data_IF_589208206814
#
_entry.id   IF_589208206814
#
_cell.length_a   1.000
_cell.length_b   1.000
_cell.length_c   1.000
_cell.angle_alpha   90.00
_cell.angle_beta   90.00
_cell.angle_gamma   90.00
#
_symmetry.space_group_name_H-M   'P 1'
#
loop_
_entity.id
_entity.type
_entity.pdbx_description
1 polymer ?
#
# COMPACT_ATOMS: atom_id res chain seq x y z
N UNK A 1 -7.31 -12.18 -16.83
CA UNK A 1 -6.32 -12.49 -17.25
C UNK A 1 -5.87 -13.38 -15.99
N UNK A 2 -5.60 -14.50 -16.08
CA UNK A 2 -5.04 -15.51 -15.04
C UNK A 2 -3.24 -14.99 -15.26
N UNK A 3 -2.76 -14.69 -14.13
CA UNK A 3 -1.63 -13.92 -14.04
C UNK A 3 -0.43 -14.94 -12.96
N UNK A 4 -0.38 -15.72 -13.37
CA UNK A 4 0.63 -16.69 -12.47
C UNK A 4 1.91 -16.29 -12.32
N UNK A 5 2.55 -16.16 -10.41
CA UNK A 5 3.51 -16.00 -10.08
C UNK A 5 4.08 -16.81 -9.96
N UNK A 6 5.50 -17.08 -10.31
CA UNK A 6 6.34 -18.09 -9.87
C UNK A 6 7.30 -17.20 -8.59
N UNK A 7 7.29 -17.92 -7.22
CA UNK A 7 7.91 -17.41 -6.42
C UNK A 7 8.82 -18.61 -5.63
N UNK A 8 9.81 -18.42 -5.21
CA UNK A 8 10.57 -19.84 -4.52
C UNK A 8 9.96 -21.37 -5.03
N UNK A 9 10.10 -21.28 -6.59
CA UNK A 9 9.53 -22.68 -7.06
C UNK A 9 8.12 -22.78 -7.05
N UNK A 10 7.42 -22.30 -6.67
CA UNK A 10 5.88 -22.46 -6.62
C UNK A 10 5.02 -21.73 -7.63
N UNK A 11 4.34 -22.12 -7.88
CA UNK A 11 3.05 -21.43 -8.83
C UNK A 11 2.19 -21.01 -8.52
N UNK A 12 2.02 -19.50 -7.98
CA UNK A 12 0.97 -18.66 -7.23
C UNK A 12 -0.28 -18.33 -8.09
N UNK A 13 -0.72 -18.10 -7.76
CA UNK A 13 -2.39 -17.65 -8.76
C UNK A 13 -2.77 -16.28 -7.53
N UNK A 14 -3.40 -15.56 -8.51
CA UNK A 14 -3.27 -14.29 -7.61
C UNK A 14 -4.97 -14.08 -7.18
N UNK A 15 -5.25 -13.46 -5.99
CA UNK A 15 -6.48 -12.70 -6.08
C UNK A 15 -6.69 -11.39 -6.88
N UNK A 16 -7.81 -11.38 -7.33
CA UNK A 16 -7.82 -10.41 -8.58
C UNK A 16 -8.65 -9.36 -7.95
N UNK A 17 -8.36 -8.38 -8.16
CA UNK A 17 -9.39 -6.93 -7.84
C UNK A 17 -10.21 -6.45 -9.40
N UNK A 18 -11.14 -6.42 -9.39
CA UNK A 18 -11.87 -6.15 -10.56
C UNK A 18 -12.60 -4.48 -10.79
N UNK A 19 -13.11 -4.05 -11.77
CA UNK A 19 -13.56 -2.98 -11.46
C UNK A 19 -15.35 -3.06 -11.00
N UNK A 20 -15.99 -4.00 -10.90
CA UNK A 20 -17.21 -4.26 -10.31
C UNK A 20 -16.58 -3.98 -8.62
N UNK A 21 -15.73 -4.55 -8.23
CA UNK A 21 -15.51 -4.31 -6.71
C UNK A 21 -15.16 -2.68 -6.52
N UNK A 22 -14.36 -2.29 -7.81
CA UNK A 22 -13.88 -0.17 -7.29
C UNK A 22 -14.79 0.70 -7.87
N UNK A 23 -15.72 0.27 -8.30
CA UNK A 23 -16.97 0.99 -8.69
C UNK A 23 -17.44 2.31 -7.88
N UNK A 24 -17.59 2.20 -6.82
CA UNK A 24 -18.01 3.30 -6.03
C UNK A 24 -17.06 4.35 -5.24
N UNK A 25 -15.51 3.60 -5.49
CA UNK A 25 -14.21 4.55 -4.95
C UNK A 25 -13.65 5.19 -6.66
N UNK A 26 -14.46 5.29 -7.57
CA UNK A 26 -13.74 5.86 -9.06
C UNK A 26 -14.21 7.52 -8.98
N UNK A 27 -13.19 7.92 -9.40
CA UNK A 27 -13.67 9.54 -9.78
C UNK A 27 -14.73 9.95 -10.61
N UNK A 28 -14.30 8.93 -11.75
CA UNK A 28 -15.34 9.13 -13.10
C UNK A 28 -16.43 8.69 -13.25
N UNK A 29 -17.90 9.18 -12.35
CA UNK A 29 -19.00 8.06 -12.18
C UNK A 29 -19.40 7.77 -13.53
N UNK A 30 -19.40 8.22 -14.52
CA UNK A 30 -19.97 7.84 -16.33
C UNK A 30 -18.73 7.06 -16.22
N UNK A 31 -17.58 6.63 -16.27
CA UNK A 31 -17.04 5.71 -16.46
C UNK A 31 -17.07 4.51 -15.54
N UNK A 32 -17.56 5.01 -14.33
CA UNK A 32 -17.56 3.85 -13.28
C UNK A 32 -19.09 3.00 -13.65
N UNK A 33 -19.87 3.85 -14.24
CA UNK A 33 -21.34 3.45 -14.90
C UNK A 33 -21.33 2.43 -15.82
N UNK A 34 -20.66 3.08 -17.10
CA UNK A 34 -21.14 2.38 -18.34
C UNK A 34 -20.20 1.46 -18.89
N UNK A 35 -18.44 1.39 -18.37
CA UNK A 35 -17.22 0.43 -18.75
C UNK A 35 -17.68 -0.71 -17.95
N UNK A 36 -17.15 -1.66 -18.79
CA UNK A 36 -17.33 -3.48 -18.37
C UNK A 36 -16.37 -3.78 -17.58
N UNK A 37 -16.75 -4.73 -17.04
CA UNK A 37 -16.23 -5.10 -15.78
C UNK A 37 -14.72 -5.32 -16.35
N UNK A 38 -13.49 -5.17 -15.91
CA UNK A 38 -11.81 -5.67 -15.78
C UNK A 38 -11.22 -5.86 -14.53
N UNK A 39 -10.37 -6.64 -15.07
CA UNK A 39 -9.17 -7.20 -13.97
C UNK A 39 -8.29 -5.52 -13.84
N UNK A 40 -8.70 -5.08 -12.48
CA UNK A 40 -7.46 -3.80 -11.88
C UNK A 40 -6.31 -3.95 -11.46
N UNK A 41 -5.99 -4.67 -10.76
CA UNK A 41 -4.75 -5.72 -10.27
C UNK A 41 -4.77 -7.05 -9.46
N UNK A 42 -3.61 -7.53 -9.34
CA UNK A 42 -3.54 -9.12 -8.87
C UNK A 42 -2.66 -8.84 -7.82
N UNK A 43 -3.18 -9.78 -6.70
CA UNK A 43 -2.38 -9.78 -5.12
C UNK A 43 -1.84 -11.48 -4.94
N UNK A 44 -1.07 -11.14 -4.82
CA UNK A 44 -0.18 -12.70 -4.23
C UNK A 44 0.16 -12.61 -2.58
N UNK A 45 -0.42 -13.11 -2.04
CA UNK A 45 -0.61 -13.23 -0.27
C UNK A 45 0.08 -14.48 -0.22
N UNK A 46 1.25 -14.22 1.21
CA UNK A 46 1.84 -15.53 2.09
C UNK A 46 3.02 -15.56 1.31
N UNK A 47 3.61 -15.34 0.86
CA UNK A 47 4.45 -15.82 -0.04
C UNK A 47 6.04 -15.97 0.60
N UNK A 48 6.79 -17.16 0.06
CA UNK A 48 7.98 -17.13 0.94
C UNK A 48 8.60 -18.01 -0.26
N UNK A 49 10.52 -17.96 -0.02
CA UNK A 49 11.04 -18.30 -0.90
C UNK A 49 12.10 -19.76 -0.90
N UNK A 50 11.43 -20.28 0.67
CA UNK A 50 11.76 -21.32 0.79
C UNK A 50 10.57 -21.97 2.18
N UNK A 51 10.88 -22.99 2.61
CA UNK A 51 10.37 -23.39 3.75
C UNK A 51 10.77 -23.15 5.21
N UNK A 52 12.01 -22.78 5.25
CA UNK A 52 12.79 -22.39 6.64
C UNK A 52 11.95 -20.92 6.88
N UNK A 53 12.16 -20.54 5.37
CA UNK A 53 11.62 -18.53 5.44
C UNK A 53 10.36 -18.63 5.43
N UNK A 54 9.84 -19.70 5.16
CA UNK A 54 8.23 -19.41 5.46
C UNK A 54 7.91 -19.98 6.90
N UNK A 55 8.76 -20.74 7.90
CA UNK A 55 8.37 -20.68 9.14
C UNK A 55 8.52 -19.67 10.13
N UNK A 56 10.27 -19.31 9.75
CA UNK A 56 10.52 -18.03 10.34
C UNK A 56 9.59 -16.34 10.14
N UNK A 57 9.12 -16.38 8.66
CA UNK A 57 8.12 -15.25 8.42
C UNK A 57 6.91 -15.83 9.54
N UNK A 58 6.41 -16.62 9.46
CA UNK A 58 5.04 -16.97 10.42
C UNK A 58 5.36 -17.22 11.91
N UNK A 59 6.41 -17.27 12.35
CA UNK A 59 6.96 -17.22 13.95
C UNK A 59 7.28 -15.92 14.66
N UNK A 60 7.62 -14.94 13.34
CA UNK A 60 7.38 -13.53 13.69
C UNK A 60 6.71 -13.31 13.11
N UNK A 61 4.98 -13.58 13.32
CA UNK A 61 3.85 -12.80 13.01
C UNK A 61 3.48 -11.73 11.81
N UNK A 62 4.93 -12.38 10.66
CA UNK A 62 4.74 -11.49 9.44
C UNK A 62 4.08 -11.85 8.14
N UNK A 63 3.60 -10.95 7.49
CA UNK A 63 3.41 -11.83 5.87
C UNK A 63 4.06 -10.99 4.63
N UNK A 64 4.85 -11.57 3.96
CA UNK A 64 5.03 -11.23 2.05
C UNK A 64 3.66 -10.99 1.61
N UNK A 65 3.80 -9.56 0.62
CA UNK A 65 2.86 -10.07 -0.38
C UNK A 65 3.99 -9.38 -1.77
N UNK A 66 3.08 -9.82 -3.13
CA UNK A 66 3.24 -8.77 -4.39
C UNK A 66 2.25 -8.37 -4.49
N UNK A 67 1.99 -7.41 -5.24
CA UNK A 67 0.61 -6.73 -5.91
C UNK A 67 1.19 -6.25 -7.26
N UNK A 68 0.81 -6.79 -8.20
CA UNK A 68 1.24 -6.08 -9.83
C UNK A 68 -0.41 -5.49 -10.05
N UNK A 69 0.22 -3.80 -10.62
CA UNK A 69 -0.64 -2.90 -11.21
C UNK A 69 -0.49 -3.06 -12.89
N UNK A 70 -1.10 -3.12 -13.63
CA UNK A 70 -1.13 -2.63 -14.90
C UNK A 70 -1.56 -1.32 -15.47
N UNK A 71 -0.75 -1.03 -16.23
CA UNK A 71 -1.16 0.37 -16.64
C UNK A 71 -2.55 0.51 -17.03
N UNK A 72 -3.61 1.28 -16.69
CA UNK A 72 -4.56 1.62 -17.01
C UNK A 72 -5.18 2.83 -16.33
N UNK A 73 -6.20 3.25 -17.37
CA UNK A 73 -7.01 4.25 -17.12
C UNK A 73 -8.47 4.32 -16.93
N UNK A 74 -9.29 4.77 -15.57
CA UNK A 74 -10.55 4.33 -15.31
C UNK A 74 -11.10 5.80 -15.61
N UNK A 75 -11.46 6.13 -16.67
CA UNK A 75 -11.66 7.31 -17.32
C UNK A 75 -10.61 8.16 -17.03
N UNK A 76 -10.65 9.05 -16.57
CA UNK A 76 -9.99 10.13 -15.92
C UNK A 76 -8.62 10.01 -15.22
N UNK A 77 -9.10 9.00 -14.11
CA UNK A 77 -7.92 9.06 -13.00
C UNK A 77 -7.21 7.50 -13.32
N UNK A 78 -6.01 7.64 -12.94
CA UNK A 78 -4.79 6.49 -12.84
C UNK A 78 -5.34 5.54 -12.05
N UNK A 79 -5.65 4.34 -12.61
CA UNK A 79 -5.17 3.10 -11.75
C UNK A 79 -4.73 2.85 -10.80
N UNK A 80 -5.65 2.16 -9.44
CA UNK A 80 -5.15 2.32 -8.29
C UNK A 80 -5.87 1.34 -6.93
N UNK A 81 -5.19 1.06 -5.96
CA UNK A 81 -6.03 -0.10 -5.30
C UNK A 81 -6.89 0.77 -4.51
N UNK A 82 -8.01 -0.09 -3.62
CA UNK A 82 -9.16 0.49 -3.52
C UNK A 82 -8.53 1.51 -1.77
N UNK A 83 -7.56 1.14 -1.58
CA UNK A 83 -7.06 1.40 -0.17
C UNK A 83 -7.77 0.88 0.98
N UNK A 84 -6.90 1.62 2.59
CA UNK A 84 -7.68 0.69 3.58
C UNK A 84 -6.89 1.35 4.99
N UNK A 85 -7.40 1.57 5.55
CA UNK A 85 -6.77 1.45 7.16
C UNK A 85 -6.36 0.34 7.74
N UNK A 86 -5.26 0.52 9.14
CA UNK A 86 -4.83 -0.92 9.96
C UNK A 86 -5.74 -0.49 10.83
N UNK A 87 -6.03 -1.59 11.62
CA UNK A 87 -6.74 -1.53 13.16
C UNK A 87 -5.54 -1.25 14.07
N UNK A 88 -5.71 -0.80 15.23
CA UNK A 88 -4.87 -0.93 16.36
C UNK A 88 -4.15 -2.06 16.88
N UNK A 89 -2.88 -1.67 16.89
CA UNK A 89 -2.09 -3.62 16.96
C UNK A 89 -2.03 -3.53 18.74
N UNK A 90 -2.50 -2.79 19.65
CA UNK A 90 -2.49 -2.97 20.96
C UNK A 90 -3.45 -2.20 21.49
N UNK A 91 -3.93 -2.44 22.69
CA UNK A 91 -4.60 -1.41 23.44
C UNK A 91 -4.59 0.12 23.70
N UNK A 92 -3.42 0.42 23.20
CA UNK A 92 -2.68 1.83 22.86
C UNK A 92 -3.04 2.66 21.87
N UNK A 93 -3.92 1.71 20.84
CA UNK A 93 -4.37 3.12 19.96
C UNK A 93 -3.31 3.15 18.91
N UNK A 94 -1.73 2.57 18.62
CA UNK A 94 -1.34 2.62 17.66
C UNK A 94 -1.66 1.58 16.84
N UNK A 95 -2.01 2.14 15.37
CA UNK A 95 -2.12 1.15 14.34
C UNK A 95 -1.07 0.32 13.71
N UNK A 96 -1.18 -1.09 13.22
CA UNK A 96 -0.01 -1.59 12.23
C UNK A 96 0.59 -0.58 11.58
N UNK A 97 1.69 -0.64 11.16
CA UNK A 97 2.24 0.27 10.58
C UNK A 97 2.83 -1.11 8.66
N UNK A 98 2.66 -0.69 7.74
CA UNK A 98 3.09 -1.55 6.40
C UNK A 98 4.37 -0.89 5.96
N UNK A 99 5.11 -1.62 5.18
CA UNK A 99 6.18 -1.51 4.24
C UNK A 99 6.40 -1.95 3.10
N UNK A 100 6.18 -1.08 1.74
CA UNK A 100 5.98 -1.54 0.81
C UNK A 100 8.07 -1.34 0.14
N UNK A 101 7.99 -1.79 -1.02
CA UNK A 101 9.07 -1.89 -2.12
C UNK A 101 8.49 -1.71 -3.68
N UNK A 102 9.07 -0.87 -3.89
CA UNK A 102 9.25 -0.90 -5.47
C UNK A 102 9.71 -2.08 -6.34
N UNK A 103 9.31 -3.12 -7.01
CA UNK A 103 10.48 -4.25 -7.71
C UNK A 103 10.14 -3.97 -8.77
N UNK A 104 9.16 -2.99 -9.57
CA UNK A 104 9.16 -3.12 -11.13
C UNK A 104 8.19 -1.46 -11.36
N UNK A 105 8.65 -0.68 -12.14
CA UNK A 105 8.15 0.95 -12.58
C UNK A 105 8.22 1.61 -11.14
N UNK A 106 7.07 2.36 -11.00
CA UNK A 106 6.84 3.90 -9.94
C UNK A 106 5.42 3.49 -9.54
N UNK A 107 5.31 3.89 -8.18
CA UNK A 107 4.23 3.84 -7.57
C UNK A 107 4.32 5.51 -7.29
N UNK A 108 2.77 5.63 -7.16
CA UNK A 108 2.70 6.43 -6.18
C UNK A 108 1.57 6.21 -4.51
N UNK A 109 2.07 6.30 -3.32
CA UNK A 109 0.91 6.07 -2.25
C UNK A 109 0.99 7.25 -1.97
N UNK A 110 -0.37 7.78 -2.03
CA UNK A 110 -1.96 8.44 -0.91
C UNK A 110 -1.97 7.68 0.20
N UNK A 111 -1.37 8.51 1.44
CA UNK A 111 -1.03 8.27 2.75
C UNK A 111 -1.90 9.66 2.99
N UNK A 112 -3.24 9.03 3.93
CA UNK A 112 -4.08 10.10 4.61
C UNK A 112 -4.49 9.47 6.13
N UNK A 113 -4.24 10.60 7.58
CA UNK A 113 -3.88 10.31 8.49
C UNK A 113 -5.52 10.88 8.77
N UNK A 114 -6.97 10.52 9.16
CA UNK A 114 -7.86 10.60 10.15
C UNK A 114 -7.64 11.66 11.47
N UNK A 115 -8.68 12.65 11.76
CA UNK A 115 -8.40 12.43 13.11
C UNK A 115 -10.41 12.97 13.08
N UNK A 116 -10.50 11.97 13.98
CA UNK A 116 -12.86 11.41 13.98
C UNK A 116 -12.96 11.73 12.12
N UNK A 117 -13.90 12.70 12.06
CA UNK A 117 -14.54 12.43 10.55
C UNK A 117 -13.50 13.31 9.76
N UNK A 118 -12.49 13.91 10.24
CA UNK A 118 -11.55 15.52 9.13
C UNK A 118 -10.53 14.32 9.28
N UNK A 119 -10.18 14.59 7.41
CA UNK A 119 -8.56 14.25 7.41
C UNK A 119 -7.74 15.58 7.46
N UNK A 120 -6.43 15.27 8.36
CA UNK A 120 -5.56 15.77 8.61
C UNK A 120 -4.05 16.34 8.25
N UNK A 121 -4.13 15.60 7.18
CA UNK A 121 -2.51 15.40 6.96
C UNK A 121 -2.59 14.30 5.66
N UNK A 122 -2.56 14.87 4.84
CA UNK A 122 -2.42 13.68 3.47
C UNK A 122 -1.26 14.16 2.57
N UNK A 123 -0.44 13.02 2.33
CA UNK A 123 1.12 12.89 1.26
C UNK A 123 0.95 12.19 0.45
N UNK A 124 1.46 12.66 -0.56
CA UNK A 124 2.12 11.59 -1.77
C UNK A 124 3.39 11.63 -1.32
N UNK A 125 3.72 9.71 -1.66
CA UNK A 125 5.29 9.79 -1.78
C UNK A 125 5.14 8.71 -3.35
N UNK A 126 6.25 9.44 -3.86
CA UNK A 126 6.46 9.33 -5.30
C UNK A 126 7.70 8.12 -4.98
N UNK A 127 8.02 7.15 -5.55
CA UNK A 127 8.59 5.88 -5.35
C UNK A 127 8.78 5.01 -6.88
N UNK A 128 10.22 4.76 -7.06
CA UNK A 128 10.79 4.07 -7.62
C UNK A 128 11.08 3.02 -7.55
N UNK A 129 11.57 2.12 -8.61
CA UNK A 129 12.50 0.49 -8.37
C UNK A 129 13.80 0.83 -7.48
N UNK A 130 13.36 -0.28 -6.33
CA UNK A 130 14.28 -0.59 -5.18
C UNK A 130 13.80 0.76 -4.18
N UNK A 131 13.02 1.66 -4.37
CA UNK A 131 13.29 2.52 -2.99
C UNK A 131 11.65 1.19 -2.44
N UNK A 132 11.87 1.87 -1.05
CA UNK A 132 11.06 1.44 0.26
C UNK A 132 10.45 2.51 0.81
N UNK A 133 8.72 2.34 0.55
CA UNK A 133 7.97 3.39 1.66
C UNK A 133 7.59 2.86 2.60
N UNK A 134 7.85 3.47 4.02
CA UNK A 134 7.06 3.00 5.85
C UNK A 134 5.81 3.42 5.37
N UNK A 135 4.70 3.20 5.70
CA UNK A 135 3.47 3.88 6.20
C UNK A 135 3.39 3.60 7.21
N UNK A 136 3.25 4.55 7.66
CA UNK A 136 3.01 4.60 9.96
C UNK A 136 2.11 4.74 10.26
N UNK A 137 1.93 4.28 11.41
CA UNK A 137 0.76 4.01 12.20
C UNK A 137 -0.07 5.50 11.88
N UNK A 138 -1.38 4.64 12.08
CA UNK A 138 -2.63 6.26 11.89
C UNK A 138 -2.81 6.56 10.66
N UNK A 139 -2.19 6.14 9.33
CA UNK A 139 -2.44 6.67 7.91
C UNK A 139 -3.08 4.99 7.08
N UNK A 140 -4.19 5.67 6.59
CA UNK A 140 -4.73 4.77 5.62
C UNK A 140 -3.97 4.98 3.61
N UNK A 141 -3.61 4.41 3.32
CA UNK A 141 -2.78 4.48 1.90
C UNK A 141 -3.30 3.75 1.01
N UNK A 142 -2.85 4.54 0.04
CA UNK A 142 -3.80 4.02 -1.73
C UNK A 142 -2.64 3.90 -2.41
N UNK A 143 -2.31 2.55 -3.11
CA UNK A 143 -1.56 3.14 -4.11
C UNK A 143 -1.79 3.07 -5.59
N UNK A 144 -1.67 4.27 -6.78
CA UNK A 144 -1.88 4.43 -7.74
C UNK A 144 -0.49 4.02 -8.79
N UNK A 145 -0.68 3.51 -10.09
CA UNK A 145 0.04 3.37 -10.79
C UNK A 145 0.09 4.73 -12.06
N UNK A 146 0.94 5.58 -11.81
CA UNK A 146 0.96 6.75 -12.95
C UNK A 146 1.20 6.52 -14.03
N UNK A 147 1.38 5.54 -14.41
CA UNK A 147 2.63 5.64 -15.37
C UNK A 147 1.99 4.63 -16.49
N UNK A 148 2.64 4.52 -17.86
CA UNK A 148 2.48 3.86 -19.05
C UNK A 148 2.99 2.53 -18.36
N UNK A 149 3.45 2.07 -17.49
CA UNK A 149 3.90 1.14 -17.40
C UNK A 149 3.14 -0.22 -16.79
N UNK A 150 3.60 -1.42 -16.59
CA UNK A 150 3.63 -1.98 -15.18
C UNK A 150 3.96 -1.66 -13.88
N UNK A 151 3.36 -1.67 -13.04
CA UNK A 151 4.15 -1.52 -11.39
C UNK A 151 3.74 -2.68 -10.55
N UNK A 152 4.74 -3.23 -10.53
CA UNK A 152 5.11 -4.45 -9.53
C UNK A 152 5.60 -3.88 -8.22
N UNK A 153 5.15 -4.13 -7.04
CA UNK A 153 5.40 -4.14 -5.70
C UNK A 153 5.57 -5.02 -4.50
N UNK A 154 6.30 -4.97 -3.75
CA UNK A 154 6.26 -6.21 -2.60
C UNK A 154 5.73 -5.00 -1.29
N UNK A 155 5.54 -6.39 0.04
CA UNK A 155 4.76 -5.21 1.14
C UNK A 155 5.24 -6.40 2.08
N UNK A 156 5.91 -5.77 3.61
CA UNK A 156 5.72 -6.74 4.63
C UNK A 156 4.93 -5.66 5.39
N UNK A 157 4.02 -6.81 6.01
CA UNK A 157 3.00 -6.45 7.07
C UNK A 157 2.93 -7.35 8.24
N UNK A 158 1.97 -7.24 9.27
CA UNK A 158 2.03 -8.07 10.16
C UNK A 158 0.97 -8.88 9.80
N UNK A 159 0.88 -10.08 9.99
CA UNK A 159 0.08 -11.47 9.87
C UNK A 159 -1.36 -11.05 10.60
N UNK A 160 -1.44 -10.80 12.11
CA UNK A 160 -2.21 -10.64 12.72
C UNK A 160 -4.25 -9.87 12.81
N UNK A 161 -3.64 -9.13 11.42
CA UNK A 161 -4.92 -7.90 11.53
C UNK A 161 -5.53 -8.71 10.41
N UNK A 162 -6.47 -7.95 9.63
CA UNK A 162 -7.49 -7.49 8.37
C UNK A 162 -7.74 -5.82 8.01
N UNK A 163 -7.39 -5.59 7.11
CA UNK A 163 -7.49 -4.10 6.61
C UNK A 163 -9.22 -3.70 7.07
N UNK A 164 -9.28 -2.31 7.12
CA UNK A 164 -10.32 -1.87 7.32
C UNK A 164 -10.56 -0.83 6.02
N UNK A 165 -11.51 -1.16 5.20
CA UNK A 165 -11.92 -0.28 3.85
C UNK A 165 -13.21 0.48 3.99
N UNK A 166 -14.24 0.42 5.14
CA UNK A 166 -15.14 1.20 5.15
C UNK A 166 -14.99 2.56 5.12
N UNK A 167 -13.95 2.93 5.80
CA UNK A 167 -13.77 4.70 6.06
C UNK A 167 -13.37 4.76 4.59
N UNK A 168 -12.79 4.55 3.95
CA UNK A 168 -12.24 5.08 2.51
C UNK A 168 -13.50 4.82 1.32
N UNK A 169 -13.99 3.74 1.71
CA UNK A 169 -15.05 3.31 0.82
C UNK A 169 -16.39 4.22 1.23
N UNK A 170 -17.30 4.76 1.70
CA UNK A 170 -17.89 5.19 2.67
C UNK A 170 -17.71 6.97 2.17
N UNK A 171 -16.40 7.31 2.02
CA UNK A 171 -15.98 8.56 1.19
C UNK A 171 -15.67 8.55 -0.04
N UNK A 172 -15.59 7.42 -0.82
CA UNK A 172 -16.21 6.95 -2.22
C UNK A 172 -14.43 6.83 -3.03
N UNK A 173 -12.97 6.63 -2.11
CA UNK A 173 -11.84 6.88 -2.36
C UNK A 173 -11.37 7.65 -1.52
N UNK A 174 -10.52 8.63 -1.87
CA UNK A 174 -9.38 8.71 -1.05
C UNK A 174 -9.25 10.27 -1.26
N UNK A 175 -9.16 11.32 -0.13
CA UNK A 175 -9.15 12.67 0.17
C UNK A 175 -8.55 13.53 -1.42
N UNK A 176 -8.02 12.41 -2.18
CA UNK A 176 -7.87 13.02 -3.62
C UNK A 176 -7.39 11.59 -4.56
N UNK A 177 -7.87 12.42 -5.64
CA UNK A 177 -7.91 11.00 -7.18
C UNK A 177 -6.92 11.55 -7.62
N UNK A 178 -6.14 10.83 -8.23
CA UNK A 178 -4.80 11.38 -9.29
C UNK A 178 -5.52 11.19 -10.11
N UNK A 179 -5.63 12.35 -11.34
CA UNK A 179 -5.76 12.04 -13.03
C UNK A 179 -5.18 12.82 -13.63
N UNK A 180 -5.13 12.72 -14.92
CA UNK A 180 -4.65 13.11 -16.20
C UNK A 180 -4.52 14.75 -16.12
N UNK A 181 -5.28 15.95 -15.39
CA UNK A 181 -5.03 17.33 -15.22
C UNK A 181 -4.47 17.28 -13.60
N UNK A 182 -4.11 16.21 -13.04
CA UNK A 182 -3.64 16.69 -11.93
C UNK A 182 -4.53 16.19 -10.67
N UNK A 183 -3.83 16.59 -9.70
CA UNK A 183 -5.04 15.92 -8.21
C UNK A 183 -6.23 16.60 -7.90
N UNK A 184 -7.17 16.00 -7.53
CA UNK A 184 -8.68 16.44 -7.80
C UNK A 184 -9.14 16.21 -6.38
N UNK A 185 -9.35 17.57 -5.35
CA UNK A 185 -9.96 16.84 -4.45
C UNK A 185 -11.07 16.22 -3.86
N UNK A 186 -11.60 14.94 -3.24
CA UNK A 186 -12.73 14.59 -2.70
C UNK A 186 -13.29 15.32 -2.01
N UNK A 187 -14.28 15.95 -2.47
CA UNK A 187 -15.86 16.56 -1.60
C UNK A 187 -16.29 15.85 -0.60
N UNK A 188 -16.44 14.35 -0.88
CA UNK A 188 -16.64 13.17 0.13
C UNK A 188 -16.27 13.77 1.76
N UNK A 189 -15.34 14.12 1.45
CA UNK A 189 -14.18 14.42 3.30
C UNK A 189 -14.60 16.12 3.47
N UNK A 190 -15.00 16.66 2.71
CA UNK A 190 -15.32 18.60 3.51
C UNK A 190 -13.91 18.74 2.90
N UNK A 191 -13.85 19.51 3.99
CA UNK A 191 -12.13 20.13 4.07
C UNK A 191 -11.19 19.27 3.87
N UNK A 192 -10.07 19.47 3.23
CA UNK A 192 -9.15 18.76 3.01
C UNK A 192 -7.85 19.38 2.97
N UNK A 193 -6.75 19.32 3.72
CA UNK A 193 -5.61 20.14 4.06
C UNK A 193 -4.98 19.92 2.12
N UNK A 194 -3.67 21.15 2.31
CA UNK A 194 -3.15 20.66 1.16
C UNK A 194 -2.17 19.11 0.81
N UNK A 195 -2.23 18.84 -0.06
CA UNK A 195 -1.57 17.67 -0.42
C UNK A 195 0.05 17.89 -0.50
N UNK A 196 0.81 17.38 0.33
CA UNK A 196 2.03 17.08 0.68
C UNK A 196 2.71 16.36 -0.36
N UNK A 197 3.90 16.42 -1.03
CA UNK A 197 4.79 15.69 -1.84
C UNK A 197 6.11 15.33 -1.29
N UNK A 198 6.09 13.96 -1.21
CA UNK A 198 7.83 13.63 -0.71
C UNK A 198 8.64 12.57 -1.66
N UNK A 199 9.57 12.67 -1.16
CA UNK A 199 10.41 11.26 -1.90
C UNK A 199 10.86 10.23 -0.49
N UNK A 200 10.90 8.76 -0.62
CA UNK A 200 11.22 7.89 0.10
C UNK A 200 12.71 8.34 0.93
N UNK A 201 12.80 8.26 2.11
CA UNK A 201 13.73 8.05 2.75
C UNK A 201 14.54 6.45 2.83
N UNK A 202 15.45 6.37 2.91
CA UNK A 202 16.47 5.26 3.56
C UNK A 202 15.97 5.35 4.78
N UNK A 203 15.86 4.17 5.36
CA UNK A 203 15.44 3.75 6.82
C UNK A 203 16.66 2.60 7.04
N UNK A 204 18.10 2.88 7.54
CA UNK A 204 19.22 1.92 7.65
C UNK A 204 18.72 1.31 9.17
N UNK A 205 17.96 1.92 10.15
CA UNK A 205 17.70 0.81 11.26
C UNK A 205 16.85 -0.05 11.53
N UNK A 206 16.07 -0.56 10.39
CA UNK A 206 15.21 -0.65 9.98
C UNK A 206 15.63 -2.20 8.57
N UNK A 207 17.29 -1.55 8.10
CA UNK A 207 17.68 -2.47 7.29
C UNK A 207 17.09 -2.24 5.88
N UNK A 208 16.03 -0.84 5.57
CA UNK A 208 15.04 -0.45 4.52
C UNK A 208 16.05 0.51 3.77
N UNK A 209 16.88 -0.44 2.46
CA UNK A 209 18.11 0.69 2.05
C UNK A 209 17.57 0.04 0.85
N UNK A 210 17.82 1.45 -0.47
CA UNK A 210 17.71 1.35 -2.09
C UNK A 210 18.29 0.37 -2.10
N UNK A 211 19.53 0.26 -2.13
CA UNK A 211 20.42 -0.78 -2.58
C UNK A 211 20.28 -2.23 -2.31
N UNK A 212 19.29 -2.67 -1.61
CA UNK A 212 18.87 -4.18 -0.65
C UNK A 212 17.78 -4.50 -0.97
N UNK A 213 17.27 -5.57 -1.49
CA UNK A 213 15.85 -6.46 -1.35
C UNK A 213 15.61 -6.68 -0.13
N UNK A 214 14.36 -5.71 0.42
CA UNK A 214 14.14 -6.25 1.72
C UNK A 214 12.92 -7.20 1.98
N UNK A 215 13.06 -8.51 1.22
CA UNK A 215 12.56 -9.90 1.27
C UNK A 215 14.24 -10.30 1.89
N UNK A 216 15.11 -9.75 1.21
CA UNK A 216 16.72 -10.26 2.27
C UNK A 216 16.28 -10.03 4.28
N UNK A 217 15.76 -9.46 4.64
CA UNK A 217 15.80 -9.42 5.82
C UNK A 217 15.44 -10.33 6.44
N UNK A 218 14.58 -11.23 5.85
CA UNK A 218 14.31 -12.66 6.39
C UNK A 218 15.43 -13.79 6.85
N UNK A 219 16.35 -13.57 6.00
CA UNK A 219 17.50 -14.00 5.83
C UNK A 219 18.84 -13.41 6.79
N UNK A 220 18.91 -12.42 6.40
CA UNK A 220 19.79 -12.01 7.63
C UNK A 220 19.58 -10.96 8.89
N UNK A 221 18.35 -10.54 9.02
CA UNK A 221 18.58 -10.00 10.65
C UNK A 221 16.95 -9.66 10.62
N UNK A 222 15.47 -11.00 10.56
CA UNK A 222 14.29 -10.63 10.70
C UNK A 222 13.94 -10.03 11.48
N UNK A 223 14.90 -9.66 12.86
CA UNK A 223 14.16 -8.53 13.60
C UNK A 223 14.09 -7.30 13.57
N UNK A 224 15.03 -6.79 12.35
CA UNK A 224 14.87 -5.22 11.45
C UNK A 224 13.23 -5.11 11.62
N UNK A 225 12.27 -6.45 11.14
CA UNK A 225 11.01 -6.28 10.82
C UNK A 225 10.24 -6.20 12.23
N UNK A 226 10.32 -6.40 13.48
CA UNK A 226 9.45 -6.25 14.05
C UNK A 226 8.85 -4.92 14.38
N UNK A 227 9.12 -3.66 14.21
CA UNK A 227 8.43 -2.48 14.09
C UNK A 227 6.89 -3.00 13.24
N UNK A 228 7.00 -3.84 12.70
CA UNK A 228 5.80 -4.27 12.03
C UNK A 228 4.36 -4.96 13.03
N UNK A 229 4.88 -5.96 13.99
CA UNK A 229 4.22 -6.38 14.81
C UNK A 229 4.07 -5.51 16.02
N UNK A 230 5.30 -5.23 16.22
CA UNK A 230 5.12 -4.02 17.98
C UNK A 230 5.29 -2.28 17.44
N UNK A 231 4.64 -1.70 17.08
CA UNK A 231 4.89 -0.44 16.61
C UNK A 231 5.01 0.36 17.60
N UNK A 232 4.35 -0.17 18.68
CA UNK A 232 4.75 1.10 19.93
C UNK A 232 6.04 1.39 20.55
N UNK A 233 6.76 0.18 20.07
CA UNK A 233 8.62 0.47 20.55
C UNK A 233 9.16 1.13 19.30
N UNK A 234 8.61 1.80 18.31
CA UNK A 234 9.18 2.59 17.40
C UNK A 234 8.63 4.10 17.38
N UNK A 235 7.47 4.41 18.03
CA UNK A 235 6.88 5.62 17.84
C UNK A 235 7.59 6.54 17.58
N UNK A 236 9.16 7.19 17.99
CA UNK A 236 9.86 8.11 17.91
C UNK A 236 10.34 8.01 16.15
N UNK A 237 10.64 6.88 15.84
CA UNK A 237 10.42 7.22 14.33
C UNK A 237 9.96 6.95 13.39
N UNK A 238 8.72 6.48 13.90
CA UNK A 238 7.82 6.76 12.73
C UNK A 238 6.92 8.50 12.84
N UNK A 239 7.06 8.95 13.93
CA UNK A 239 7.21 10.70 13.79
C UNK A 239 7.57 11.35 12.81
N UNK A 240 8.77 10.73 12.19
CA UNK A 240 10.41 11.45 11.51
C UNK A 240 10.12 10.89 10.09
N UNK A 241 9.23 10.02 9.66
CA UNK A 241 9.24 9.55 8.50
C UNK A 241 8.11 9.96 7.62
N UNK A 242 7.52 11.03 7.83
CA UNK A 242 6.57 11.68 6.91
C UNK A 242 7.27 13.48 7.08
N UNK A 243 8.05 13.60 7.67
CA UNK A 243 8.94 14.90 8.09
C UNK A 243 9.51 15.49 6.23
#
# INVERSE_FOLDING_TARGET
MDLPLNFGGQLIRPDVRRLSDMRELLYDRSFAESAEDMDLYYMYRDLYLSRKDQEKIREAGLRYDITIIPPLMLGKEYVKTAGHYHPPADGGGITYPEVYEVLEGEAHYLLQRPEGDKIVDVVLITAEEGEKVLIPPGYGHITINPSNKRLKMANWVARGFSSIYDPIRKRRGGAYYETVDGFVKNDAYGEIPPLRVLRPKDLPIFGLVKAKEMYGLVRENIKLLEFLTRPWEFVEVFEKVLE
#
